data_IF_781835597033
#
_entry.id   IF_781835597033
#
_cell.length_a   1.000
_cell.length_b   1.000
_cell.length_c   1.000
_cell.angle_alpha   90.00
_cell.angle_beta   90.00
_cell.angle_gamma   90.00
#
_symmetry.space_group_name_H-M   'P 1'
#
loop_
_entity.id
_entity.type
_entity.pdbx_description
1 polymer ?
#
# COMPACT_ATOMS: atom_id res chain seq x y z
N UNK A 1 -32.74 -15.57 15.38
CA UNK A 1 -31.67 -15.26 14.38
C UNK A 1 -32.07 -13.76 14.28
N UNK A 2 -32.05 -12.92 14.28
CA UNK A 2 -32.15 -11.53 13.40
C UNK A 2 -31.12 -11.47 12.25
N UNK A 3 -31.59 -11.62 11.17
CA UNK A 3 -30.99 -11.63 9.50
C UNK A 3 -30.85 -10.17 9.60
N UNK A 4 -29.54 -9.40 10.31
CA UNK A 4 -29.83 -8.01 10.00
C UNK A 4 -28.70 -8.02 8.46
N UNK A 5 -29.59 -7.89 7.30
CA UNK A 5 -29.40 -7.38 5.89
C UNK A 5 -28.14 -6.30 6.26
N UNK A 6 -27.04 -6.39 5.58
CA UNK A 6 -26.32 -5.32 5.26
C UNK A 6 -26.83 -3.74 5.10
N UNK A 7 -26.02 -2.72 5.98
CA UNK A 7 -27.29 -1.31 6.12
C UNK A 7 -27.41 -0.72 4.55
N UNK A 8 -26.51 -1.32 3.75
CA UNK A 8 -25.96 -0.86 2.37
C UNK A 8 -26.28 -1.80 1.72
N UNK A 9 -26.66 -2.82 1.51
CA UNK A 9 -26.98 -4.04 0.57
C UNK A 9 -25.35 -4.97 0.10
N UNK A 10 -25.39 -5.96 -0.40
CA UNK A 10 -24.05 -6.24 -0.55
C UNK A 10 -22.93 -5.51 -1.85
N UNK A 11 -23.01 -4.91 -1.46
CA UNK A 11 -22.17 -3.75 -2.86
C UNK A 11 -21.44 -3.31 -2.10
N UNK A 12 -20.21 -2.69 -2.88
CA UNK A 12 -18.97 -1.56 -2.22
C UNK A 12 -19.55 -0.60 -2.53
N UNK A 13 -19.50 0.45 -1.09
CA UNK A 13 -20.07 1.56 -0.85
C UNK A 13 -18.50 3.03 -0.72
N UNK A 14 -18.66 3.92 -1.33
CA UNK A 14 -17.90 5.02 -1.16
C UNK A 14 -17.91 6.08 -0.21
N UNK A 15 -16.56 6.20 0.42
CA UNK A 15 -16.52 7.09 1.66
C UNK A 15 -17.69 8.32 1.55
N UNK A 16 -17.83 9.22 0.71
CA UNK A 16 -18.49 10.30 0.19
C UNK A 16 -20.64 9.65 0.58
N UNK A 17 -20.60 8.35 0.18
CA UNK A 17 -21.74 7.87 0.61
C UNK A 17 -22.35 7.86 1.88
N UNK A 18 -21.39 6.82 2.68
CA UNK A 18 -21.64 6.60 3.88
C UNK A 18 -21.32 7.79 4.84
N UNK A 19 -20.94 9.04 4.47
CA UNK A 19 -20.33 10.59 5.02
C UNK A 19 -21.65 11.27 5.31
N UNK A 20 -22.43 11.49 3.80
CA UNK A 20 -24.05 11.69 3.70
C UNK A 20 -25.14 11.26 4.44
N UNK A 21 -24.72 9.46 4.46
CA UNK A 21 -25.70 8.99 5.50
C UNK A 21 -25.38 9.39 7.24
N UNK A 22 -24.10 9.58 7.25
CA UNK A 22 -23.36 9.56 8.72
C UNK A 22 -24.10 11.23 9.46
N UNK A 23 -24.04 12.29 8.21
CA UNK A 23 -24.16 13.73 8.42
C UNK A 23 -25.65 13.64 8.76
N UNK A 24 -26.96 13.03 8.07
CA UNK A 24 -27.36 12.99 8.74
C UNK A 24 -28.14 12.26 9.85
N UNK A 25 -27.69 11.06 9.96
CA UNK A 25 -27.80 10.62 11.42
C UNK A 25 -27.13 11.28 13.03
N UNK A 26 -25.98 11.82 12.62
CA UNK A 26 -24.75 11.94 13.65
C UNK A 26 -24.32 13.25 13.74
N UNK A 27 -25.58 14.36 12.77
CA UNK A 27 -25.26 15.77 12.22
C UNK A 27 -25.50 16.61 13.49
N UNK A 28 -25.67 15.89 14.90
CA UNK A 28 -26.14 17.43 15.65
C UNK A 28 -25.42 16.53 17.12
N UNK A 29 -24.43 15.48 16.78
CA UNK A 29 -23.24 14.81 18.22
C UNK A 29 -22.10 15.21 17.57
N UNK A 30 -21.88 15.33 15.82
CA UNK A 30 -20.42 15.07 15.51
C UNK A 30 -20.78 16.13 14.48
N UNK A 31 -19.71 17.17 14.13
CA UNK A 31 -19.39 17.94 12.99
C UNK A 31 -19.67 17.81 11.87
N UNK A 32 -20.07 18.35 11.18
CA UNK A 32 -20.32 18.03 9.81
C UNK A 32 -18.77 16.86 9.22
N UNK A 33 -18.84 16.24 8.43
CA UNK A 33 -17.79 15.64 7.98
C UNK A 33 -16.94 16.53 7.23
N UNK A 34 -15.49 15.96 7.15
CA UNK A 34 -14.42 17.06 6.14
C UNK A 34 -13.40 16.08 5.51
N UNK A 35 -13.48 16.17 4.04
CA UNK A 35 -12.30 15.73 3.61
C UNK A 35 -11.19 16.02 4.37
N UNK A 36 -10.63 15.09 5.05
CA UNK A 36 -8.92 15.64 5.18
C UNK A 36 -7.44 15.38 4.41
N UNK A 37 -6.38 15.65 4.53
CA UNK A 37 -5.34 15.14 4.15
C UNK A 37 -4.29 14.24 5.39
N UNK A 38 -3.80 13.11 5.11
CA UNK A 38 -3.29 12.72 6.51
C UNK A 38 -1.57 12.62 5.97
N UNK A 39 -1.14 13.48 6.41
CA UNK A 39 0.37 13.96 6.41
C UNK A 39 1.00 12.75 6.53
N UNK A 40 0.62 11.90 7.45
CA UNK A 40 1.22 10.34 7.75
C UNK A 40 1.26 9.36 6.76
N UNK A 41 -0.02 8.92 6.45
CA UNK A 41 -0.53 8.07 5.60
C UNK A 41 0.41 8.28 4.50
N UNK A 42 0.59 9.54 3.61
CA UNK A 42 0.87 10.20 2.04
C UNK A 42 2.65 9.42 1.99
N UNK A 43 3.44 10.33 3.59
CA UNK A 43 4.30 10.02 3.90
C UNK A 43 4.71 8.10 4.08
N UNK A 44 4.00 7.72 4.24
CA UNK A 44 4.41 6.22 4.08
C UNK A 44 4.17 5.32 2.69
N UNK A 45 2.85 6.34 2.33
CA UNK A 45 3.03 5.90 0.78
C UNK A 45 4.54 6.31 -0.01
N UNK A 46 4.97 7.42 0.22
CA UNK A 46 6.10 7.89 -0.52
C UNK A 46 7.56 6.74 0.15
N UNK A 47 7.20 6.60 0.89
CA UNK A 47 8.49 5.68 1.58
C UNK A 47 8.47 4.74 0.92
N UNK A 48 7.19 3.46 0.82
CA UNK A 48 6.88 2.08 -0.03
C UNK A 48 7.38 2.74 -1.01
N UNK A 49 6.98 3.93 -2.42
CA UNK A 49 7.17 3.91 -3.60
C UNK A 49 9.04 4.61 -3.60
N UNK A 50 9.43 5.08 -2.47
CA UNK A 50 11.16 5.10 -2.92
C UNK A 50 11.61 3.65 -2.48
N UNK A 51 11.32 2.71 -1.04
CA UNK A 51 11.77 1.38 -1.68
C UNK A 51 11.60 0.76 -2.72
N UNK A 52 10.91 1.00 -3.30
CA UNK A 52 10.00 0.05 -4.20
C UNK A 52 11.20 0.05 -5.68
N UNK A 53 11.91 1.48 -5.67
CA UNK A 53 12.74 2.20 -7.12
C UNK A 53 14.18 1.25 -6.16
N UNK A 54 14.33 1.43 -5.39
CA UNK A 54 15.60 0.31 -5.01
C UNK A 54 15.14 -1.09 -5.42
N UNK A 55 14.31 -1.58 -5.21
CA UNK A 55 14.20 -2.98 -5.34
C UNK A 55 14.60 -3.08 -6.91
N UNK A 56 13.68 -2.35 -8.15
CA UNK A 56 13.72 -1.96 -9.09
C UNK A 56 15.22 -2.19 -10.31
N UNK A 57 15.92 -0.86 -8.74
CA UNK A 57 17.46 -0.98 -9.46
C UNK A 57 18.46 -2.29 -8.98
N UNK A 58 18.42 -2.94 -8.17
CA UNK A 58 18.94 -4.11 -7.49
C UNK A 58 18.14 -4.72 -8.82
N UNK A 59 16.86 -5.32 -9.36
CA UNK A 59 16.57 -6.38 -10.08
C UNK A 59 16.97 -6.18 -11.51
N UNK A 60 17.11 -4.87 -11.95
CA UNK A 60 17.56 -4.63 -12.58
C UNK A 60 19.45 -5.27 -13.02
N UNK A 61 20.59 -4.53 -11.81
CA UNK A 61 21.85 -5.34 -11.76
C UNK A 61 21.64 -7.30 -11.96
N UNK A 62 20.72 -7.87 -11.23
CA UNK A 62 20.81 -8.92 -10.98
C UNK A 62 20.49 -9.44 -12.52
N UNK A 63 18.94 -8.71 -13.10
CA UNK A 63 18.91 -9.16 -14.74
C UNK A 63 20.41 -8.99 -15.60
N UNK A 64 20.93 -8.22 -15.42
CA UNK A 64 22.05 -7.30 -16.49
C UNK A 64 23.35 -8.78 -16.49
N UNK A 65 23.46 -9.87 -15.08
CA UNK A 65 24.41 -10.80 -14.93
C UNK A 65 23.52 -12.09 -15.79
N UNK A 66 22.78 -11.91 -14.97
CA UNK A 66 21.95 -13.68 -15.25
C UNK A 66 21.45 -13.61 -16.96
N UNK A 67 20.75 -12.01 -18.04
CA UNK A 67 20.36 -11.80 -18.78
C UNK A 67 20.93 -11.19 -19.84
N UNK A 68 22.60 -11.21 -20.05
CA UNK A 68 23.14 -9.50 -20.56
C UNK A 68 22.41 -9.02 -21.70
N UNK A 69 22.05 -7.81 -22.12
CA UNK A 69 21.11 -7.48 -22.87
C UNK A 69 19.57 -7.74 -23.24
N UNK A 70 18.96 -8.13 -22.00
CA UNK A 70 17.43 -8.50 -21.83
C UNK A 70 17.08 -6.72 -21.27
N UNK A 71 17.58 -6.18 -20.83
CA UNK A 71 17.67 -4.93 -20.23
C UNK A 71 17.08 -3.65 -22.07
N UNK A 72 17.78 -3.83 -22.68
CA UNK A 72 17.82 -3.34 -24.06
C UNK A 72 17.04 -3.47 -24.94
N UNK A 73 16.21 -4.77 -24.58
CA UNK A 73 15.09 -5.44 -25.06
C UNK A 73 13.48 -3.93 -24.86
N UNK A 74 13.37 -3.67 -24.21
CA UNK A 74 12.40 -2.63 -24.20
C UNK A 74 13.45 -1.14 -23.56
N UNK A 75 12.17 0.22 -23.90
CA UNK A 75 12.95 1.70 -23.18
C UNK A 75 12.69 1.37 -21.87
N UNK A 76 11.43 0.63 -21.38
CA UNK A 76 10.99 1.25 -20.23
C UNK A 76 10.36 -0.37 -19.38
N UNK A 77 11.09 -0.16 -18.51
CA UNK A 77 10.05 -1.39 -17.31
C UNK A 77 9.09 -1.13 -16.54
N UNK A 78 8.20 -1.88 -16.63
CA UNK A 78 7.48 -1.72 -15.16
C UNK A 78 7.72 -2.98 -14.32
N UNK A 79 7.39 -2.58 -13.15
CA UNK A 79 8.61 -3.47 -11.94
C UNK A 79 8.12 -4.70 -11.78
N UNK A 80 6.52 -5.02 -12.37
CA UNK A 80 6.02 -6.08 -12.11
C UNK A 80 6.94 -7.35 -13.33
N UNK A 81 6.97 -6.10 -15.18
CA UNK A 81 7.58 -6.63 -16.20
C UNK A 81 8.91 -7.06 -15.42
N UNK A 82 9.81 -6.33 -14.50
CA UNK A 82 11.10 -6.60 -14.28
C UNK A 82 11.09 -8.10 -13.51
N UNK A 83 9.99 -7.88 -12.54
CA UNK A 83 10.52 -8.94 -11.49
C UNK A 83 10.16 -10.21 -12.16
N UNK A 84 9.38 -10.20 -13.40
CA UNK A 84 8.56 -11.81 -14.26
C UNK A 84 10.10 -11.59 -14.92
N UNK A 85 10.32 -11.04 -15.85
CA UNK A 85 11.82 -11.42 -16.36
C UNK A 85 13.04 -11.96 -15.93
N UNK A 86 13.03 -11.42 -14.38
CA UNK A 86 14.13 -11.84 -13.56
C UNK A 86 14.28 -13.43 -12.84
N UNK A 87 12.52 -13.17 -12.60
CA UNK A 87 11.99 -14.75 -12.56
C UNK A 87 12.00 -15.92 -13.28
N UNK A 88 11.66 -15.63 -14.56
CA UNK A 88 11.63 -16.26 -15.75
C UNK A 88 13.00 -16.67 -15.90
N UNK A 89 14.37 -15.90 -16.18
CA UNK A 89 15.54 -15.80 -16.42
C UNK A 89 16.07 -16.31 -15.33
N UNK A 90 15.69 -17.09 -13.97
CA UNK A 90 16.41 -17.03 -12.97
C UNK A 90 15.74 -18.92 -12.95
N UNK A 91 14.38 -18.90 -13.37
CA UNK A 91 13.68 -20.49 -13.14
C UNK A 91 14.91 -22.02 -13.75
N UNK A 92 16.19 -21.34 -14.27
CA UNK A 92 16.79 -22.56 -14.42
C UNK A 92 18.07 -22.92 -13.31
N UNK A 93 17.64 -22.29 -12.26
CA UNK A 93 18.20 -22.85 -10.77
C UNK A 93 16.95 -23.18 -9.74
N UNK A 94 17.20 -24.53 -9.51
CA UNK A 94 16.41 -25.33 -8.44
C UNK A 94 17.05 -25.36 -7.48
N UNK A 95 16.88 -23.48 -6.70
CA UNK A 95 17.31 -23.20 -4.83
C UNK A 95 15.84 -22.69 -4.23
N UNK A 96 15.03 -23.57 -3.74
CA UNK A 96 14.47 -23.20 -2.95
C UNK A 96 14.15 -21.95 -2.38
N UNK A 97 15.66 -21.46 -1.74
CA UNK A 97 15.56 -20.20 -1.38
C UNK A 97 15.41 -19.33 -2.17
N UNK A 98 15.87 -19.04 -3.36
CA UNK A 98 15.86 -17.88 -4.85
C UNK A 98 14.47 -17.83 -5.00
N UNK A 99 13.23 -19.08 -5.04
CA UNK A 99 12.08 -19.39 -5.28
C UNK A 99 11.34 -18.28 -3.86
N UNK A 100 11.35 -18.70 -2.85
CA UNK A 100 10.86 -18.25 -1.62
C UNK A 100 11.38 -16.31 -1.43
N UNK A 101 12.34 -15.85 -2.01
CA UNK A 101 12.85 -14.44 -2.54
C UNK A 101 11.73 -13.73 -3.43
N UNK A 102 11.92 -14.67 -4.61
CA UNK A 102 10.92 -14.44 -5.51
C UNK A 102 9.94 -13.72 -4.75
N UNK A 103 9.43 -14.34 -4.47
CA UNK A 103 7.87 -14.63 -3.34
C UNK A 103 7.67 -13.27 -2.97
N UNK A 104 8.71 -13.07 -2.27
CA UNK A 104 8.46 -11.90 -1.70
C UNK A 104 8.61 -10.56 -2.65
N UNK A 105 9.37 -10.47 -3.56
CA UNK A 105 9.35 -9.29 -4.30
C UNK A 105 8.01 -9.24 -5.15
N UNK A 106 7.36 -10.81 -5.67
CA UNK A 106 6.36 -10.07 -5.99
C UNK A 106 5.28 -9.95 -5.46
N UNK A 107 4.91 -9.73 -3.75
CA UNK A 107 3.98 -9.75 -3.02
C UNK A 107 4.29 -8.28 -2.63
N UNK A 108 5.77 -7.49 -2.83
CA UNK A 108 6.15 -6.01 -2.99
C UNK A 108 5.58 -5.36 -4.00
N UNK A 109 6.12 -5.88 -4.66
CA UNK A 109 5.58 -5.30 -6.25
C UNK A 109 3.98 -5.03 -6.39
N UNK A 110 2.89 -5.84 -5.78
CA UNK A 110 1.88 -6.03 -6.16
C UNK A 110 1.32 -4.85 -4.71
N UNK A 111 1.53 -5.02 -3.74
CA UNK A 111 1.67 -3.72 -2.44
C UNK A 111 2.30 -2.35 -2.93
N UNK A 112 3.30 -2.39 -3.32
CA UNK A 112 3.60 -1.01 -4.29
C UNK A 112 2.23 -0.35 -4.90
N UNK A 113 1.76 -1.27 -6.37
CA UNK A 113 1.11 -0.43 -7.40
C UNK A 113 -0.09 0.13 -6.54
N UNK A 114 -0.89 -0.73 -5.11
CA UNK A 114 -1.89 -0.55 -4.54
C UNK A 114 -1.29 1.11 -3.77
N UNK A 115 -0.76 1.26 -3.38
CA UNK A 115 -0.13 2.44 -2.59
C UNK A 115 0.22 3.37 -3.28
N UNK A 116 0.93 3.01 -4.99
CA UNK A 116 1.97 4.42 -5.70
C UNK A 116 0.11 4.51 -6.41
N UNK A 117 -0.54 4.36 -6.60
CA UNK A 117 -1.64 4.32 -8.07
C UNK A 117 -3.11 4.50 -6.99
N UNK A 118 -2.97 3.76 -5.80
CA UNK A 118 -4.38 3.86 -5.33
C UNK A 118 -4.94 5.28 -4.86
N UNK A 119 -6.12 5.48 -5.01
CA UNK A 119 -6.88 6.74 -4.55
C UNK A 119 -6.51 6.76 -2.99
N UNK A 120 -6.51 7.41 -1.93
CA UNK A 120 -6.43 7.67 -1.02
C UNK A 120 -7.49 9.10 -0.32
N UNK A 121 -8.76 8.36 0.07
CA UNK A 121 -9.54 9.23 0.65
C UNK A 121 -9.68 9.72 2.46
N UNK A 122 -9.86 10.63 2.76
CA UNK A 122 -9.34 10.70 4.07
C UNK A 122 -10.04 11.57 4.68
N UNK A 123 -11.01 11.24 5.79
CA UNK A 123 -11.83 11.52 5.88
C UNK A 123 -12.09 11.85 7.78
N UNK A 124 -12.42 13.25 8.05
CA UNK A 124 -12.37 13.68 9.50
C UNK A 124 -13.55 13.77 10.01
N UNK A 125 -13.82 13.27 11.62
CA UNK A 125 -14.76 13.66 12.21
C UNK A 125 -14.56 14.51 13.45
N UNK A 126 -14.82 15.54 13.68
CA UNK A 126 -15.13 16.31 15.35
C UNK A 126 -16.66 15.50 16.03
N UNK A 127 -15.75 15.85 17.14
CA UNK A 127 -16.81 15.96 18.40
C UNK A 127 -17.43 17.30 18.78
N UNK A 128 -18.97 17.51 18.83
CA UNK A 128 -18.82 18.65 18.66
C UNK A 128 -19.47 19.18 20.48
N UNK A 129 -19.12 18.27 20.83
CA UNK A 129 -19.19 18.74 22.82
C UNK A 129 -17.67 18.70 23.39
N UNK A 130 -17.27 19.93 24.37
CA UNK A 130 -16.41 20.03 24.90
C UNK A 130 -16.38 18.61 26.09
N UNK A 131 -15.59 17.99 25.89
CA UNK A 131 -15.44 16.80 26.64
C UNK A 131 -14.80 17.31 28.05
N UNK A 132 -14.49 18.44 28.12
CA UNK A 132 -14.31 19.13 29.66
C UNK A 132 -14.66 20.50 29.62
N UNK A 133 -14.80 21.29 30.61
CA UNK A 133 -14.74 22.56 30.44
C UNK A 133 -13.49 23.16 30.70
N UNK A 134 -13.75 24.16 29.46
CA UNK A 134 -12.29 25.00 29.03
C UNK A 134 -11.38 24.14 28.34
N UNK A 135 -12.12 23.04 27.08
CA UNK A 135 -12.00 22.50 26.05
C UNK A 135 -12.52 23.58 24.71
N UNK A 136 -11.70 23.82 24.27
CA UNK A 136 -11.89 24.37 22.61
C UNK A 136 -11.86 23.26 21.63
N UNK A 137 -11.64 22.15 21.57
CA UNK A 137 -11.71 21.01 20.39
C UNK A 137 -12.12 19.79 20.69
N UNK A 138 -13.20 19.37 20.11
CA UNK A 138 -13.93 17.97 20.37
C UNK A 138 -13.03 17.06 19.74
N UNK A 139 -12.97 16.14 20.10
CA UNK A 139 -12.06 14.76 19.94
C UNK A 139 -12.46 14.47 18.42
N UNK A 140 -10.90 14.64 17.60
CA UNK A 140 -11.01 14.19 16.47
C UNK A 140 -10.88 13.04 15.58
N UNK A 141 -11.72 12.34 15.13
CA UNK A 141 -11.38 11.42 14.50
C UNK A 141 -10.86 11.02 13.28
N UNK A 142 -10.13 10.40 12.52
CA UNK A 142 -9.43 10.08 11.52
C UNK A 142 -9.76 8.39 11.08
N UNK A 143 -10.76 8.71 9.48
CA UNK A 143 -10.48 7.56 9.09
C UNK A 143 -9.98 7.65 7.36
N UNK A 144 -9.14 6.57 7.04
CA UNK A 144 -8.25 6.47 5.59
C UNK A 144 -9.07 5.09 4.58
N UNK A 145 -9.37 5.50 3.92
CA UNK A 145 -9.46 4.78 3.03
C UNK A 145 -8.54 4.50 1.37
N UNK A 146 -8.09 3.74 1.39
CA UNK A 146 -7.34 3.87 0.09
C UNK A 146 -7.67 2.33 -0.89
N UNK A 147 -8.07 2.96 -2.30
CA UNK A 147 -9.08 2.29 -3.08
C UNK A 147 -10.23 1.80 -2.78
N UNK A 148 -10.72 2.44 -1.51
CA UNK A 148 -12.19 2.38 -1.09
C UNK A 148 -12.00 1.03 0.32
N UNK A 149 -10.59 0.55 0.46
CA UNK A 149 -10.16 -0.22 1.77
C UNK A 149 -10.16 0.33 2.54
N UNK A 150 -10.65 0.48 3.73
CA UNK A 150 -9.85 0.96 5.43
C UNK A 150 -8.67 0.82 5.08
N UNK A 151 -7.72 2.02 5.54
CA UNK A 151 -6.47 1.88 6.03
C UNK A 151 -6.10 2.45 6.97
N UNK A 152 -5.09 2.11 7.61
CA UNK A 152 -4.33 2.43 8.86
C UNK A 152 -3.28 2.82 8.98
N UNK A 153 -2.55 3.50 9.86
CA UNK A 153 -0.96 3.30 9.71
C UNK A 153 -0.31 1.96 9.61
N UNK A 154 -1.16 1.48 10.31
CA UNK A 154 -0.39 0.11 10.90
C UNK A 154 -0.05 -0.86 9.68
N UNK A 155 -1.05 -0.65 8.53
CA UNK A 155 -1.08 -1.43 7.26
C UNK A 155 0.10 -0.79 6.39
N UNK A 156 0.03 0.78 6.44
CA UNK A 156 0.79 0.80 5.36
C UNK A 156 2.42 0.87 6.14
N UNK A 157 2.64 0.48 7.19
CA UNK A 157 4.05 0.50 8.31
C UNK A 157 4.14 -1.16 7.75
N UNK A 158 3.14 -1.93 7.99
CA UNK A 158 3.34 -3.55 7.52
C UNK A 158 3.95 -3.38 5.82
N UNK A 159 3.30 -2.87 4.60
CA UNK A 159 3.61 -2.48 3.48
C UNK A 159 4.98 -2.38 3.46
N UNK A 160 5.59 -1.25 3.95
CA UNK A 160 6.70 -0.40 3.92
C UNK A 160 7.53 -1.63 4.68
N UNK A 161 7.68 -2.50 5.36
CA UNK A 161 8.37 -3.25 6.44
C UNK A 161 8.43 -4.79 4.98
N UNK A 162 7.41 -4.81 4.26
CA UNK A 162 7.54 -5.99 3.32
C UNK A 162 8.24 -5.93 1.95
N UNK A 163 8.37 -4.18 1.93
CA UNK A 163 8.84 -3.48 0.56
C UNK A 163 10.62 -3.60 1.44
N UNK A 164 10.91 -3.62 2.24
CA UNK A 164 12.38 -3.83 3.04
C UNK A 164 13.15 -5.29 3.06
N UNK A 165 12.06 -5.86 3.30
CA UNK A 165 12.05 -7.89 3.08
C UNK A 165 12.62 -7.93 1.56
N UNK A 166 11.62 -7.36 1.03
CA UNK A 166 11.95 -7.62 -0.57
C UNK A 166 12.91 -7.16 -1.27
N UNK A 167 14.13 -5.90 -0.66
CA UNK A 167 14.92 -5.49 -1.11
C UNK A 167 15.93 -6.43 -0.48
N UNK A 168 16.20 -6.44 0.84
CA UNK A 168 16.69 -8.02 1.33
C UNK A 168 17.16 -9.00 0.27
N UNK A 169 15.86 -9.95 0.02
CA UNK A 169 15.63 -10.83 -0.75
C UNK A 169 16.42 -10.31 -2.20
N UNK A 170 16.08 -9.29 -2.88
CA UNK A 170 16.89 -8.92 -4.00
C UNK A 170 18.10 -8.87 -3.70
N UNK A 171 18.77 -8.37 -3.08
CA UNK A 171 19.97 -8.23 -2.54
C UNK A 171 20.46 -9.76 -2.52
N UNK A 172 20.27 -10.79 -1.33
CA UNK A 172 20.73 -12.04 -1.62
C UNK A 172 20.93 -12.85 -2.86
N UNK A 173 19.49 -12.21 -3.50
CA UNK A 173 19.74 -13.07 -4.91
C UNK A 173 21.45 -12.70 -6.14
N UNK A 174 21.46 -11.09 -5.71
CA UNK A 174 21.95 -10.40 -6.42
C UNK A 174 23.72 -11.22 -5.86
N UNK A 175 23.49 -11.29 -4.42
CA UNK A 175 25.11 -11.40 -4.08
C UNK A 175 25.17 -13.31 -4.01
N UNK A 176 24.17 -14.20 -4.10
CA UNK A 176 24.65 -15.43 -4.32
C UNK A 176 25.23 -15.80 -5.95
N UNK A 177 24.79 -14.60 -7.26
CA UNK A 177 24.97 -15.01 -8.44
C UNK A 177 26.14 -14.18 -8.38
N UNK A 178 27.16 -13.71 -7.51
CA UNK A 178 28.77 -13.36 -7.58
C UNK A 178 29.25 -14.17 -6.83
N UNK A 179 28.75 -15.47 -5.58
CA UNK A 179 29.41 -16.47 -5.04
C UNK A 179 29.93 -17.79 -6.37
#
# INVERSE_FOLDING_TARGET
MINQAPRYGERVIKADSVLADMDEEYGDEFGSPVHGNSTRLNHLRGLITAQSVEIDAVLQNVLHMIAPGALGKRKKWTAGQLHHEVAASLSAAEDSDTAGHLDLIDKAVKRRNTSAHGSLDVVVMLDKAPQYPGDSGGTRYELAFLNGEQVTDVDLLTDLALQQEALRAAVQIWIDLHR
#
